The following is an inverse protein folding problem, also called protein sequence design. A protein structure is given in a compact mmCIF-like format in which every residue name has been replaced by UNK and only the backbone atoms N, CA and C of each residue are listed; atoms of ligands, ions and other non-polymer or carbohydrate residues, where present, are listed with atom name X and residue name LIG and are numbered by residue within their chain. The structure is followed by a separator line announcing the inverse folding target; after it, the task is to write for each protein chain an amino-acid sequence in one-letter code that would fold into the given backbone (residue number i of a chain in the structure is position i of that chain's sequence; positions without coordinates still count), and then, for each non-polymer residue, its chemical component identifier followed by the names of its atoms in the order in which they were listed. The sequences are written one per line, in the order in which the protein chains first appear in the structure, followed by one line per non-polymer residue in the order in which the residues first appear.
data_IF_279384904852
#
_entry.id   IF_279384904852
#
_cell.length_a   1.000
_cell.length_b   1.000
_cell.length_c   1.000
_cell.angle_alpha   90.00
_cell.angle_beta   90.00
_cell.angle_gamma   90.00
#
_symmetry.space_group_name_H-M   'P 1'
#
loop_
_entity.id
_entity.type
_entity.pdbx_description
1 polymer ?
#
# COMPACT_ATOMS: atom_id res chain seq x y z
N UNK A 1 6.93 -17.92 24.12
CA UNK A 1 6.85 -17.75 22.96
C UNK A 1 6.22 -17.29 22.10
N UNK A 2 6.63 -16.82 21.28
CA UNK A 2 6.58 -16.02 19.78
C UNK A 2 5.62 -16.45 18.99
N UNK A 3 4.29 -16.23 19.13
CA UNK A 3 3.24 -16.87 18.46
C UNK A 3 3.48 -16.24 17.20
N UNK A 4 3.98 -16.56 16.02
CA UNK A 4 4.35 -16.44 14.37
C UNK A 4 2.71 -17.07 14.06
N UNK A 5 2.08 -16.26 12.83
CA UNK A 5 0.72 -16.51 11.97
C UNK A 5 1.24 -16.08 11.02
N UNK A 6 0.65 -16.44 10.06
CA UNK A 6 0.61 -16.31 8.40
C UNK A 6 -0.63 -14.68 8.49
N UNK A 7 0.66 -14.01 8.04
CA UNK A 7 0.06 -12.39 7.34
C UNK A 7 0.12 -12.42 5.89
N UNK A 8 -1.23 -11.85 5.35
CA UNK A 8 -0.96 -11.35 4.16
C UNK A 8 -0.96 -9.80 4.24
N UNK A 9 -0.19 -9.21 3.23
CA UNK A 9 -0.19 -8.22 3.06
C UNK A 9 -0.51 -7.39 2.15
N UNK A 10 -1.56 -6.33 1.68
CA UNK A 10 -1.94 -6.30 -0.12
C UNK A 10 -2.15 -4.64 -0.23
N UNK A 11 -1.99 -4.38 -1.01
CA UNK A 11 -2.48 -2.83 -1.53
C UNK A 11 -4.05 -3.15 -2.33
N UNK A 12 -4.88 -1.76 -1.97
CA UNK A 12 -6.40 -1.55 -2.36
C UNK A 12 -5.53 -0.84 -3.64
N UNK A 13 -6.37 -1.71 -4.65
CA UNK A 13 -6.26 -0.71 -6.48
C UNK A 13 -6.83 -0.30 -6.11
N UNK A 14 -7.58 0.66 -5.38
CA UNK A 14 -8.43 1.80 -5.80
C UNK A 14 -7.87 3.41 -6.08
N UNK A 15 -7.13 3.07 -4.45
CA UNK A 15 -6.04 3.89 -3.94
C UNK A 15 -4.73 3.58 -3.56
N UNK A 16 -3.94 2.53 -3.88
CA UNK A 16 -2.85 2.20 -3.25
C UNK A 16 -2.40 2.52 -2.04
N UNK A 17 -3.37 2.03 -1.14
CA UNK A 17 -3.53 1.87 0.73
C UNK A 17 -2.92 0.47 0.95
N UNK A 18 -1.43 0.54 1.67
CA UNK A 18 -1.61 -0.67 2.03
C UNK A 18 -2.02 -1.63 3.56
N UNK A 19 -2.47 -2.64 3.70
CA UNK A 19 -3.01 -3.27 4.47
C UNK A 19 -2.14 -4.20 4.76
N UNK A 20 -2.64 -5.34 6.14
CA UNK A 20 -2.52 -6.57 6.23
C UNK A 20 -3.92 -7.09 7.27
N UNK A 21 -3.74 -8.60 7.01
CA UNK A 21 -4.65 -9.60 7.67
C UNK A 21 -4.14 -11.06 8.03
N UNK A 22 -3.96 -11.86 9.03
CA UNK A 22 -4.17 -12.86 8.99
C UNK A 22 -5.27 -14.22 9.02
N UNK A 23 -6.00 -13.38 8.10
CA UNK A 23 -7.76 -14.25 8.34
C UNK A 23 -7.58 -14.49 6.45
N UNK A 24 -7.89 -15.00 5.67
CA UNK A 24 -8.20 -15.86 4.52
C UNK A 24 -9.34 -14.55 4.17
N UNK A 25 -8.99 -13.96 3.19
CA UNK A 25 -9.97 -12.81 3.16
C UNK A 25 -10.58 -12.92 1.51
N UNK A 26 -11.90 -13.10 0.98
CA UNK A 26 -12.41 -12.70 -0.66
C UNK A 26 -12.30 -11.58 -1.20
N UNK A 27 -13.09 -10.64 -0.23
CA UNK A 27 -13.50 -9.17 -0.45
C UNK A 27 -12.98 -8.33 0.85
N UNK A 28 -12.47 -7.17 0.19
CA UNK A 28 -11.77 -6.26 1.62
C UNK A 28 -12.55 -4.62 1.60
N UNK A 29 -12.84 -4.27 2.61
CA UNK A 29 -13.29 -2.95 2.42
C UNK A 29 -12.04 -1.75 2.60
N UNK A 30 -11.67 -0.82 1.80
CA UNK A 30 -10.59 -0.24 2.23
C UNK A 30 -11.40 1.50 3.49
N UNK A 31 -10.37 0.86 4.78
CA UNK A 31 -10.82 2.05 5.08
C UNK A 31 -10.19 3.62 4.99
N UNK A 32 -9.68 3.73 3.76
CA UNK A 32 -9.04 5.32 3.34
C UNK A 32 -10.08 5.33 2.61
N UNK A 33 -10.68 4.72 1.39
CA UNK A 33 -11.42 5.08 0.10
C UNK A 33 -12.63 4.71 0.07
N UNK A 34 -12.74 3.84 1.23
CA UNK A 34 -14.65 3.41 1.93
C UNK A 34 -14.48 2.66 0.73
N UNK A 35 -13.98 2.37 -0.43
CA UNK A 35 -14.26 0.75 -1.42
C UNK A 35 -14.22 -0.77 -1.28
N UNK A 36 -15.07 -1.38 -1.38
CA UNK A 36 -14.93 -2.80 -1.34
C UNK A 36 -14.28 -2.86 -2.72
N UNK A 37 -13.67 -3.88 -2.43
CA UNK A 37 -12.47 -5.13 -3.48
C UNK A 37 -12.30 -6.71 -3.58
N UNK A 38 -11.93 -6.52 -4.20
CA UNK A 38 -11.68 -8.26 -4.57
C UNK A 38 -10.36 -8.43 -4.34
N UNK A 39 -9.65 -9.14 -2.95
CA UNK A 39 -8.64 -9.25 -2.52
C UNK A 39 -7.69 -10.19 -3.50
N UNK A 40 -8.16 -11.25 -4.79
CA UNK A 40 -7.81 -12.01 -5.59
C UNK A 40 -7.24 -10.95 -6.69
N UNK A 41 -7.89 -9.71 -6.63
CA UNK A 41 -7.13 -8.02 -7.80
C UNK A 41 -5.96 -7.21 -7.01
N UNK A 42 -5.99 -7.57 -6.16
CA UNK A 42 -4.94 -6.84 -5.18
C UNK A 42 -3.88 -7.65 -5.41
N UNK A 43 -2.70 -6.32 -5.42
CA UNK A 43 -0.85 -6.67 -5.24
C UNK A 43 -0.73 -7.14 -3.40
N UNK A 44 -0.69 -8.69 -3.87
CA UNK A 44 -0.58 -8.79 -2.22
C UNK A 44 0.61 -10.10 -2.12
N UNK A 45 1.90 -10.54 -0.90
CA UNK A 45 2.69 -10.96 -0.67
C UNK A 45 1.88 -11.13 0.81
N UNK A 46 2.81 -12.65 1.10
CA UNK A 46 2.63 -13.27 2.63
C UNK A 46 3.47 -13.71 3.40
N UNK A 47 3.78 -13.90 4.45
CA UNK A 47 4.73 -13.99 5.28
C UNK A 47 4.32 -14.41 6.71
N UNK A 48 4.73 -15.49 7.21
CA UNK A 48 4.76 -15.71 8.83
C UNK A 48 6.06 -14.67 9.83
N UNK A 49 5.08 -14.29 10.58
CA UNK A 49 5.51 -13.13 11.15
C UNK A 49 4.74 -13.06 12.42
N UNK A 50 5.32 -12.49 13.86
CA UNK A 50 4.35 -12.28 14.65
C UNK A 50 3.65 -11.24 14.36
N UNK A 51 2.68 -10.63 15.43
CA UNK A 51 1.59 -9.52 14.98
C UNK A 51 2.53 -8.31 15.11
N UNK A 52 3.85 -8.06 16.05
CA UNK A 52 4.71 -6.95 15.81
C UNK A 52 5.15 -6.79 14.51
N UNK A 53 6.05 -8.13 14.38
CA UNK A 53 6.45 -8.31 13.04
C UNK A 53 5.91 -7.47 11.90
N UNK A 54 4.19 -7.96 11.59
CA UNK A 54 3.08 -7.56 10.65
C UNK A 54 2.91 -5.63 11.03
N UNK A 55 3.08 -5.28 11.53
CA UNK A 55 3.15 -4.12 12.30
C UNK A 55 4.33 -3.07 11.60
N UNK A 56 5.64 -3.65 11.85
CA UNK A 56 6.86 -2.98 11.36
C UNK A 56 6.84 -3.20 9.77
N UNK A 57 6.31 -4.10 9.17
CA UNK A 57 6.03 -4.32 7.58
C UNK A 57 5.42 -3.67 7.13
N UNK A 58 3.98 -3.15 7.80
CA UNK A 58 3.24 -2.24 7.14
C UNK A 58 3.88 -1.00 6.88
N UNK A 59 4.46 -0.48 8.23
CA UNK A 59 5.20 0.90 8.46
C UNK A 59 5.96 0.89 7.42
N UNK A 60 7.46 0.06 7.10
CA UNK A 60 7.78 0.46 5.99
C UNK A 60 7.31 0.55 4.48
N UNK A 61 6.25 -0.09 4.03
CA UNK A 61 5.62 -0.34 3.11
C UNK A 61 5.26 0.91 2.80
N UNK A 62 4.06 1.40 3.49
CA UNK A 62 3.38 2.57 3.44
C UNK A 62 4.72 3.77 3.57
N UNK A 63 5.62 3.64 4.11
CA UNK A 63 6.94 4.79 4.25
C UNK A 63 7.65 4.85 2.74
N UNK A 64 7.68 3.36 2.33
CA UNK A 64 8.37 3.37 1.11
C UNK A 64 7.53 3.63 -0.03
N UNK A 65 5.86 3.29 -0.07
CA UNK A 65 5.04 4.14 -1.10
C UNK A 65 4.99 5.51 -1.03
N UNK A 66 5.19 6.48 0.00
CA UNK A 66 5.21 7.67 0.30
C UNK A 66 6.41 8.36 -0.32
N UNK A 67 7.44 7.73 -0.34
CA UNK A 67 8.60 8.21 -0.52
C UNK A 67 8.55 7.48 -2.55
N UNK A 68 8.10 6.57 -2.69
CA UNK A 68 7.91 6.43 -4.75
C UNK A 68 6.96 7.65 -5.07
N UNK A 69 5.86 7.93 -4.17
CA UNK A 69 4.82 9.11 -4.68
C UNK A 69 5.98 10.26 -4.81
N UNK A 70 6.16 10.64 -3.60
CA UNK A 70 7.28 11.60 -3.71
C UNK A 70 8.59 11.74 -4.57
N UNK A 71 8.94 11.12 -5.05
CA UNK A 71 9.94 11.05 -6.10
C UNK A 71 9.35 11.30 -7.74
N UNK A 72 8.50 10.15 -7.48
CA UNK A 72 6.99 10.84 -9.13
C UNK A 72 7.15 12.15 -9.18
N UNK A 73 6.43 13.19 -7.90
CA UNK A 73 5.78 14.22 -8.15
C UNK A 73 7.50 15.41 -8.36
N UNK A 74 8.15 14.57 -7.58
CA UNK A 74 9.97 15.78 -7.32
C UNK A 74 10.66 15.15 -8.98
N UNK A 75 10.47 14.55 -10.10
CA UNK A 75 10.77 14.38 -11.12
C UNK A 75 10.28 14.42 -11.78
N UNK A 76 8.75 14.70 -11.90
CA UNK A 76 7.89 15.47 -12.82
C UNK A 76 8.26 16.89 -12.70
N UNK A 77 8.97 17.61 -11.50
CA UNK A 77 10.17 19.17 -11.72
C UNK A 77 10.94 19.30 -12.55
N UNK A 78 11.68 17.76 -12.76
CA UNK A 78 13.34 18.06 -13.44
C UNK A 78 13.22 17.73 -14.98
N UNK A 79 11.92 17.49 -15.54
CA UNK A 79 11.63 17.14 -16.75
C UNK A 79 10.22 17.64 -17.09
N UNK A 80 10.48 19.25 -17.79
CA UNK A 80 9.66 19.95 -18.37
C UNK A 80 8.49 20.87 -17.65
N UNK A 81 9.18 21.88 -18.31
CA UNK A 81 8.37 23.34 -18.34
C UNK A 81 7.86 23.40 -19.32
N UNK A 82 6.39 23.22 -19.42
CA UNK A 82 5.39 24.60 -20.27
C UNK A 82 4.88 25.18 -19.68
N UNK A 83 5.97 26.57 -19.04
CA UNK A 83 5.25 27.76 -19.27
C UNK A 83 5.16 28.46 -20.36
N UNK A 84 3.52 28.58 -20.33
CA UNK A 84 3.07 29.30 -21.44
C UNK A 84 1.02 29.47 -21.02
N UNK A 85 1.01 29.88 -19.94
CA UNK A 85 -0.54 30.45 -19.59
C UNK A 85 0.12 31.65 -20.14
N UNK A 86 -0.65 32.55 -20.82
CA UNK A 86 -0.84 33.44 -21.51
C UNK A 86 -2.34 33.77 -22.21
N UNK A 87 -3.25 34.32 -21.89
CA UNK A 87 -5.08 34.85 -22.37
C UNK A 87 -4.72 35.32 -23.50
#
# INVERSE_FOLDING_TARGET
MSNVQKFYFFRCYHCGEWSYSNKIIKTKKCWKCNRSFLFKNSAKFSKMVTFQGAIKIIKELKMKGEKESLFQFLNIKINGTPNNFKK
#
